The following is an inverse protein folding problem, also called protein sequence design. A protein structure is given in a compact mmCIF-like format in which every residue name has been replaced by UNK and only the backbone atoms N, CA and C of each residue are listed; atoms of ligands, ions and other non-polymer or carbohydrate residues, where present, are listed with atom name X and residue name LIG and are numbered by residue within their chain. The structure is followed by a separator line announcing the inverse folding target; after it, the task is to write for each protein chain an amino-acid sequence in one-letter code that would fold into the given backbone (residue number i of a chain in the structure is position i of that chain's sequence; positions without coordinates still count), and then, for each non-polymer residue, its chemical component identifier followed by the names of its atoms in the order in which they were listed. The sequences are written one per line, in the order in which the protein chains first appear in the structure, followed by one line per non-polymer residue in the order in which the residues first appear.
data_IF_099551465663
#
_entry.id   IF_099551465663
#
_cell.length_a   1.000
_cell.length_b   1.000
_cell.length_c   1.000
_cell.angle_alpha   90.00
_cell.angle_beta   90.00
_cell.angle_gamma   90.00
#
_symmetry.space_group_name_H-M   'P 1'
#
loop_
_entity.id
_entity.type
_entity.pdbx_description
1 polymer ?
#
# COMPACT_ATOMS: atom_id res chain seq x y z
N UNK A 1 -22.19 23.09 12.73
CA UNK A 1 -22.17 21.96 13.38
C UNK A 1 -23.40 21.13 12.72
N UNK A 2 -24.65 22.24 12.18
CA UNK A 2 -26.01 21.93 11.88
C UNK A 2 -25.64 20.97 10.70
N UNK A 3 -24.60 21.94 9.26
CA UNK A 3 -24.25 21.35 8.11
C UNK A 3 -23.95 19.95 8.56
N UNK A 4 -22.84 19.44 9.75
CA UNK A 4 -22.08 18.37 9.16
C UNK A 4 -23.59 17.16 9.79
N UNK A 5 -23.76 17.38 10.67
CA UNK A 5 -25.39 16.98 11.08
C UNK A 5 -26.11 16.22 9.96
N UNK A 6 -26.46 17.17 9.30
CA UNK A 6 -27.03 17.24 7.86
C UNK A 6 -26.68 16.04 6.95
N UNK A 7 -25.15 16.05 6.50
CA UNK A 7 -24.36 15.20 5.92
C UNK A 7 -24.10 14.14 6.88
N UNK A 8 -24.08 13.76 7.61
CA UNK A 8 -24.37 12.81 8.30
C UNK A 8 -25.46 12.26 8.16
N UNK A 9 -26.49 12.63 8.67
CA UNK A 9 -27.73 11.98 8.18
C UNK A 9 -28.30 11.71 6.91
N UNK A 10 -27.36 12.27 6.15
CA UNK A 10 -28.00 11.82 4.35
C UNK A 10 -27.06 10.69 4.37
N UNK A 11 -25.87 10.32 4.93
CA UNK A 11 -24.90 9.72 4.53
C UNK A 11 -25.65 8.31 5.32
N UNK A 12 -26.11 8.26 6.68
CA UNK A 12 -26.97 7.34 7.56
C UNK A 12 -28.30 6.73 6.53
N UNK A 13 -28.94 7.97 6.23
CA UNK A 13 -30.26 7.51 4.91
C UNK A 13 -30.05 7.12 3.83
N UNK A 14 -28.83 7.11 3.03
CA UNK A 14 -28.75 6.52 1.59
C UNK A 14 -27.93 5.01 2.33
N UNK A 15 -27.21 4.78 3.37
CA UNK A 15 -26.71 3.50 3.50
C UNK A 15 -27.70 2.87 3.95
N UNK A 16 -28.94 3.18 4.50
CA UNK A 16 -30.25 2.20 4.74
C UNK A 16 -30.73 2.15 3.54
N UNK A 17 -31.18 2.91 3.00
CA UNK A 17 -31.90 2.75 1.29
C UNK A 17 -31.27 1.58 0.48
N UNK A 18 -29.93 1.43 0.77
CA UNK A 18 -28.64 -0.12 0.16
C UNK A 18 -29.32 -1.45 0.98
N UNK A 19 -29.52 -1.16 1.95
CA UNK A 19 -29.68 -2.29 3.09
C UNK A 19 -30.68 -3.15 2.35
N UNK A 20 -31.46 -3.07 2.02
CA UNK A 20 -32.88 -3.76 1.08
C UNK A 20 -32.30 -4.52 0.26
N UNK A 21 -31.79 -3.79 -0.97
CA UNK A 21 -30.63 -4.16 -1.98
C UNK A 21 -29.82 -5.09 -1.85
N UNK A 22 -29.34 -5.09 -1.02
CA UNK A 22 -27.73 -5.73 -0.40
C UNK A 22 -28.38 -7.33 0.08
N UNK A 23 -29.59 -6.96 0.76
CA UNK A 23 -29.71 -8.26 1.78
C UNK A 23 -30.74 -9.09 0.34
N UNK A 24 -31.19 -8.81 -0.52
CA UNK A 24 -31.72 -9.39 -2.05
C UNK A 24 -30.83 -9.57 -3.17
N UNK A 25 -29.31 -8.88 -3.35
CA UNK A 25 -28.66 -9.66 -3.85
C UNK A 25 -27.44 -10.83 -3.01
N UNK A 26 -27.73 -10.97 -1.86
CA UNK A 26 -27.08 -12.36 -1.02
C UNK A 26 -27.60 -13.10 -0.94
N UNK A 27 -29.47 -12.96 -0.81
CA UNK A 27 -29.86 -13.85 -1.33
C UNK A 27 -29.68 -14.48 -2.73
N UNK A 28 -29.87 -13.94 -3.56
CA UNK A 28 -30.06 -14.28 -4.78
C UNK A 28 -28.37 -15.39 -5.24
N UNK A 29 -27.21 -14.17 -4.77
CA UNK A 29 -26.17 -14.80 -4.32
C UNK A 29 -25.38 -16.56 -3.71
N UNK A 30 -26.59 -16.56 -2.57
CA UNK A 30 -27.06 -18.08 -2.27
C UNK A 30 -27.64 -18.40 -2.80
N UNK A 31 -28.59 -18.08 -3.56
CA UNK A 31 -29.19 -19.68 -4.41
C UNK A 31 -28.77 -19.69 -5.78
N UNK A 32 -27.34 -19.02 -6.06
CA UNK A 32 -26.90 -19.25 -7.50
C UNK A 32 -25.69 -19.82 -6.98
N UNK A 33 -24.86 -20.35 -5.91
CA UNK A 33 -23.90 -20.80 -5.34
C UNK A 33 -22.57 -20.55 -5.72
N UNK A 34 -23.07 -19.22 -5.76
CA UNK A 34 -21.68 -17.97 -4.80
C UNK A 34 -21.74 -18.33 -4.05
N UNK A 35 -20.62 -19.06 -3.24
CA UNK A 35 -20.63 -18.97 -1.84
C UNK A 35 -19.73 -17.70 -1.85
N UNK A 36 -20.21 -16.86 -1.15
CA UNK A 36 -19.40 -16.09 -0.71
C UNK A 36 -18.17 -16.51 0.53
N UNK A 37 -16.92 -15.85 0.28
CA UNK A 37 -15.39 -16.84 0.49
C UNK A 37 -16.32 -16.13 2.37
N UNK A 38 -16.44 -17.05 3.19
CA UNK A 38 -16.71 -17.06 5.00
C UNK A 38 -15.28 -16.39 5.32
N UNK A 39 -15.41 -15.40 5.66
CA UNK A 39 -13.87 -14.84 5.96
C UNK A 39 -13.34 -15.56 7.59
N UNK A 40 -13.00 -16.59 7.46
CA UNK A 40 -12.58 -18.01 7.99
C UNK A 40 -11.04 -16.42 8.74
N UNK A 41 -11.24 -16.76 10.21
CA UNK A 41 -9.98 -16.17 10.67
C UNK A 41 -8.38 -16.99 10.61
N UNK A 42 -8.47 -18.32 9.98
CA UNK A 42 -7.47 -18.91 8.86
C UNK A 42 -7.12 -18.34 7.89
N UNK A 43 -7.87 -17.73 7.21
CA UNK A 43 -7.71 -17.11 5.78
C UNK A 43 -7.32 -16.01 5.91
N UNK A 44 -7.74 -14.94 6.99
CA UNK A 44 -7.28 -13.78 7.14
C UNK A 44 -5.53 -14.06 7.54
N UNK A 45 -5.21 -15.42 8.47
CA UNK A 45 -3.79 -15.44 8.97
C UNK A 45 -2.87 -15.64 7.40
N UNK A 46 -3.17 -16.67 6.86
CA UNK A 46 -2.64 -17.31 5.60
C UNK A 46 -2.90 -15.71 4.12
N UNK A 47 -3.93 -15.03 3.92
CA UNK A 47 -3.08 -14.31 3.14
C UNK A 47 -3.51 -12.84 3.28
N UNK A 48 -2.68 -12.50 5.22
CA UNK A 48 -2.03 -11.71 5.40
C UNK A 48 -2.80 -10.59 5.11
N UNK A 49 -2.34 -8.93 5.52
CA UNK A 49 -2.96 -7.84 5.80
C UNK A 49 -3.33 -7.41 3.88
N UNK A 50 -2.37 -7.70 3.08
CA UNK A 50 -2.74 -7.95 1.69
C UNK A 50 -3.92 -8.25 0.96
N UNK A 51 -4.58 -9.36 1.78
CA UNK A 51 -5.43 -10.34 1.08
C UNK A 51 -6.04 -9.57 1.70
N UNK A 52 -6.74 -8.90 2.59
CA UNK A 52 -7.90 -7.97 3.54
C UNK A 52 -7.85 -7.01 2.66
N UNK A 53 -7.08 -6.21 1.55
CA UNK A 53 -6.72 -5.19 1.43
C UNK A 53 -7.32 -5.33 -0.17
N UNK A 54 -6.93 -6.51 -0.52
CA UNK A 54 -7.57 -7.13 -1.83
C UNK A 54 -9.22 -7.13 -1.98
N UNK A 55 -9.35 -7.94 -0.44
CA UNK A 55 -10.91 -7.82 -0.98
C UNK A 55 -11.72 -6.59 -0.47
N UNK A 56 -10.92 -5.64 -0.39
CA UNK A 56 -11.52 -3.91 -0.33
C UNK A 56 -11.07 -3.64 -1.63
N UNK A 57 -11.59 -4.49 -2.52
CA UNK A 57 -10.79 -3.89 -3.99
C UNK A 57 -10.87 -2.76 -4.77
N UNK A 58 -12.41 -2.08 -4.61
CA UNK A 58 -12.76 -0.69 -4.86
C UNK A 58 -11.97 0.03 -3.96
N UNK A 59 -11.02 -0.08 -3.12
CA UNK A 59 -10.17 1.02 -1.96
C UNK A 59 -8.92 1.18 -2.36
N UNK A 60 -8.31 -0.04 -3.14
CA UNK A 60 -6.66 -0.12 -3.40
C UNK A 60 -6.38 1.52 -4.08
N UNK A 61 -6.57 2.39 -4.74
CA UNK A 61 -5.85 3.38 -4.78
C UNK A 61 -6.24 3.96 -3.56
N UNK A 62 -6.90 4.41 -3.19
CA UNK A 62 -7.45 5.38 -1.90
C UNK A 62 -5.79 4.84 -1.25
N UNK A 63 -5.86 3.42 -0.89
CA UNK A 63 -4.51 3.02 0.27
C UNK A 63 -3.25 2.86 -0.12
N UNK A 64 -3.07 2.97 -1.32
CA UNK A 64 -1.68 3.02 -1.85
C UNK A 64 -1.34 4.70 -1.99
N UNK A 65 -2.70 5.61 -2.21
CA UNK A 65 -2.27 7.06 -2.31
C UNK A 65 -1.97 7.85 -1.04
N UNK A 66 -2.62 6.68 0.27
CA UNK A 66 -2.34 6.91 1.90
C UNK A 66 -1.04 6.57 2.21
N UNK A 67 -0.95 5.53 1.53
CA UNK A 67 0.97 5.07 1.82
C UNK A 67 1.93 5.19 1.41
N UNK A 68 1.37 6.17 -0.24
CA UNK A 68 2.71 7.52 -0.52
C UNK A 68 2.85 8.54 0.01
N UNK A 69 2.18 8.81 0.81
CA UNK A 69 1.96 10.29 1.45
C UNK A 69 3.35 9.33 2.26
N UNK A 70 2.18 8.76 3.13
CA UNK A 70 3.78 8.34 4.07
C UNK A 70 5.00 7.79 3.78
N UNK A 71 4.87 7.52 2.67
CA UNK A 71 6.20 7.12 2.32
C UNK A 71 7.53 8.49 1.63
N UNK A 72 6.51 9.84 1.13
CA UNK A 72 7.01 10.95 1.62
C UNK A 72 7.55 11.40 2.65
N UNK A 73 7.04 11.36 4.00
CA UNK A 73 7.10 11.68 5.59
C UNK A 73 8.68 10.84 6.04
N UNK A 74 8.64 9.33 5.28
CA UNK A 74 9.42 8.84 5.57
C UNK A 74 10.77 9.46 5.10
N UNK A 75 10.76 9.57 3.58
CA UNK A 75 11.55 10.46 3.06
C UNK A 75 12.02 12.03 3.41
N UNK A 76 11.34 12.31 3.87
CA UNK A 76 11.92 13.72 4.73
C UNK A 76 12.39 13.39 5.85
N UNK A 77 12.20 12.34 6.69
CA UNK A 77 12.59 12.05 7.77
C UNK A 77 14.39 11.38 7.58
N UNK A 78 14.03 11.22 6.73
CA UNK A 78 15.47 9.73 6.27
C UNK A 78 15.38 8.02 6.82
N UNK A 79 14.03 7.70 6.72
CA UNK A 79 13.68 6.62 7.17
C UNK A 79 13.88 5.52 6.13
N UNK A 80 14.16 5.05 5.67
CA UNK A 80 14.68 4.53 4.15
C UNK A 80 14.13 2.93 4.29
N UNK A 81 14.41 2.54 5.23
CA UNK A 81 14.00 1.35 6.02
C UNK A 81 12.58 1.01 5.88
N UNK A 82 11.14 2.19 6.35
CA UNK A 82 10.27 2.34 6.54
C UNK A 82 10.15 2.79 4.85
N UNK A 83 10.64 3.59 4.41
CA UNK A 83 9.87 4.08 3.00
C UNK A 83 9.92 2.57 2.18
N UNK A 84 11.20 2.05 1.78
CA UNK A 84 11.50 0.97 0.96
C UNK A 84 10.37 -0.52 1.54
N UNK A 85 9.54 -0.65 3.13
CA UNK A 85 8.35 -1.23 3.21
C UNK A 85 6.97 -0.66 2.59
N UNK A 86 6.99 0.91 2.63
CA UNK A 86 6.10 1.48 1.71
C UNK A 86 5.72 1.03 0.57
N UNK A 87 6.44 1.52 -0.07
CA UNK A 87 6.63 1.08 -1.84
C UNK A 87 6.76 -0.04 -2.27
N UNK A 88 7.20 -0.74 -1.58
CA UNK A 88 6.74 -2.65 -1.33
C UNK A 88 5.24 -2.93 -1.39
N UNK A 89 4.36 -2.26 -0.67
CA UNK A 89 3.39 -2.38 0.03
C UNK A 89 2.52 -1.32 -1.11
N UNK A 90 2.65 -0.29 -1.70
CA UNK A 90 2.38 0.22 -2.92
C UNK A 90 1.91 -0.21 -4.12
N UNK A 91 3.57 -0.69 -4.67
CA UNK A 91 3.35 -1.34 -5.88
C UNK A 91 3.08 -2.76 -5.90
N UNK A 92 2.66 -3.32 -4.91
CA UNK A 92 1.41 -4.36 -4.65
C UNK A 92 0.35 -4.12 -4.68
N UNK A 93 0.01 -3.44 -3.92
CA UNK A 93 -1.66 -3.05 -4.42
C UNK A 93 -2.12 -2.23 -5.68
N UNK A 94 -0.94 -1.58 -6.30
CA UNK A 94 -1.17 -0.55 -7.60
C UNK A 94 -0.17 -0.86 -8.48
N UNK A 95 0.00 -2.38 -8.87
CA UNK A 95 1.29 -2.54 -9.62
C UNK A 95 1.03 -2.42 -11.23
N UNK A 96 0.03 -1.80 -11.49
CA UNK A 96 0.23 -1.15 -13.12
C UNK A 96 0.44 0.41 -12.76
N UNK A 97 0.93 1.20 -12.14
CA UNK A 97 0.80 2.39 -11.66
C UNK A 97 2.26 2.77 -11.78
N UNK A 98 2.96 2.49 -12.89
CA UNK A 98 4.74 2.59 -13.26
C UNK A 98 5.22 3.92 -12.39
N UNK A 99 4.40 5.22 -11.84
CA UNK A 99 5.56 5.95 -10.77
C UNK A 99 5.14 5.65 -10.03
N UNK A 100 4.63 4.66 -9.25
CA UNK A 100 5.06 4.01 -8.06
C UNK A 100 6.16 3.13 -8.28
N UNK A 101 6.98 2.65 -9.24
CA UNK A 101 7.63 1.49 -9.06
C UNK A 101 8.87 2.65 -9.67
N UNK A 102 8.68 3.47 -10.58
CA UNK A 102 9.93 4.75 -10.97
C UNK A 102 10.46 5.57 -9.30
N UNK A 103 9.55 5.95 -8.81
CA UNK A 103 9.40 6.51 -7.36
C UNK A 103 10.67 6.03 -6.78
N UNK A 104 10.18 4.23 -6.28
CA UNK A 104 10.59 3.74 -5.69
C UNK A 104 11.70 3.22 -5.86
N UNK A 105 12.18 3.19 -7.13
CA UNK A 105 13.48 2.92 -7.42
C UNK A 105 14.46 4.26 -7.08
N UNK A 106 13.61 5.22 -7.55
CA UNK A 106 14.74 6.46 -7.67
C UNK A 106 14.92 6.57 -6.13
N UNK A 107 14.48 6.67 -5.66
CA UNK A 107 14.93 6.92 -3.41
C UNK A 107 15.04 6.02 -3.18
N UNK A 108 15.25 4.99 -3.85
CA UNK A 108 16.97 3.61 -3.01
C UNK A 108 17.90 3.91 -4.04
N UNK A 109 17.60 4.04 -5.35
CA UNK A 109 19.09 3.44 -6.27
C UNK A 109 19.63 5.10 -5.58
N UNK A 110 18.89 6.18 -5.41
CA UNK A 110 19.85 7.83 -5.56
C UNK A 110 19.92 8.32 -3.83
N UNK A 111 18.28 8.35 -3.68
CA UNK A 111 18.70 8.81 -2.44
C UNK A 111 19.16 8.57 -0.86
N UNK A 112 18.42 6.89 -0.86
CA UNK A 112 18.85 5.72 -0.21
C UNK A 112 20.83 5.34 0.12
N UNK A 113 21.36 5.19 -0.89
CA UNK A 113 22.03 4.69 -1.52
C UNK A 113 22.96 5.94 -1.55
N UNK A 114 22.92 7.07 -1.78
CA UNK A 114 23.90 8.51 -1.37
C UNK A 114 23.77 8.92 0.06
N UNK A 115 22.27 9.21 0.38
CA UNK A 115 22.67 8.99 2.06
C UNK A 115 23.42 7.93 3.05
N UNK A 116 23.52 6.64 2.69
CA UNK A 116 24.37 5.72 3.42
C UNK A 116 26.04 5.50 2.88
N UNK A 117 26.21 6.10 1.85
CA UNK A 117 27.53 6.52 1.53
C UNK A 117 28.19 7.30 1.90
N UNK A 118 26.82 8.81 2.72
CA UNK A 118 27.51 9.71 2.99
C UNK A 118 27.52 9.39 5.15
N UNK A 119 26.87 8.87 5.12
CA UNK A 119 26.42 8.56 6.63
C UNK A 119 27.53 8.24 7.76
N UNK A 120 27.47 9.68 8.14
CA UNK A 120 28.68 10.27 9.17
C UNK A 120 28.79 9.44 10.65
N UNK A 121 27.66 8.30 11.00
CA UNK A 121 27.72 8.18 12.18
C UNK A 121 28.18 6.35 11.49
N UNK A 122 28.70 5.84 10.22
CA UNK A 122 29.35 4.67 10.26
C UNK A 122 30.48 4.86 9.91
N UNK A 123 31.72 5.12 10.60
CA UNK A 123 32.82 5.49 10.32
C UNK A 123 33.86 4.30 9.42
N UNK A 124 33.33 2.83 9.31
CA UNK A 124 34.18 1.93 8.40
C UNK A 124 33.30 2.32 6.92
N UNK A 125 34.51 2.30 5.91
CA UNK A 125 33.70 3.19 4.94
C UNK A 125 33.21 2.00 3.93
N UNK A 126 34.00 0.56 4.17
CA UNK A 126 33.93 -0.76 3.68
C UNK A 126 31.80 -0.93 3.84
N UNK A 127 31.33 -0.48 5.35
CA UNK A 127 30.32 -0.89 5.57
C UNK A 127 29.42 0.15 4.64
N UNK A 128 29.57 1.30 4.41
CA UNK A 128 29.17 2.15 3.80
C UNK A 128 29.07 2.29 2.39
N UNK A 129 30.07 2.05 1.35
CA UNK A 129 29.75 0.84 0.34
C UNK A 129 28.86 -0.08 0.22
N UNK A 130 29.08 -0.86 0.94
CA UNK A 130 28.08 -2.27 1.13
C UNK A 130 26.55 -1.94 1.05
N UNK A 131 26.28 -0.81 2.09
CA UNK A 131 24.92 -0.45 2.19
C UNK A 131 24.39 0.42 1.30
N UNK A 132 25.68 1.29 0.64
CA UNK A 132 25.44 2.29 -0.86
C UNK A 132 24.65 1.14 -1.99
N UNK A 133 25.80 -0.34 -2.23
CA UNK A 133 25.79 -1.01 -3.36
C UNK A 133 23.74 -1.71 -3.06
N UNK A 134 24.03 -2.16 -1.72
CA UNK A 134 22.38 -2.67 -1.08
C UNK A 134 21.02 -1.76 -1.78
N UNK A 135 21.46 -0.41 -1.89
CA UNK A 135 20.43 0.60 -1.51
C UNK A 135 20.16 0.26 -2.98
N UNK A 136 21.35 0.61 -4.28
CA UNK A 136 21.27 0.71 -5.06
C UNK A 136 20.68 -0.67 -6.21
N UNK A 137 20.94 -1.82 -5.63
CA UNK A 137 20.47 -2.60 -6.08
C UNK A 137 18.87 -2.88 -5.71
N UNK A 138 18.73 -2.81 -4.67
CA UNK A 138 16.68 -2.32 -4.50
C UNK A 138 15.98 -1.50 -5.24
N UNK A 139 16.95 -0.16 -5.69
CA UNK A 139 16.25 0.43 -6.71
C UNK A 139 16.16 -0.37 -7.88
N UNK A 140 17.04 -1.28 -8.59
CA UNK A 140 17.04 -2.04 -9.51
C UNK A 140 15.68 -2.93 -9.69
N UNK A 141 15.80 -3.65 -8.21
CA UNK A 141 14.65 -4.65 -8.34
C UNK A 141 13.26 -3.76 -8.55
N UNK A 142 12.98 -2.56 -8.20
CA UNK A 142 11.81 -2.08 -8.54
C UNK A 142 11.62 -1.72 -10.40
N UNK A 143 12.83 -1.09 -10.78
CA UNK A 143 12.49 -1.09 -11.89
C UNK A 143 12.51 -2.84 -13.03
N UNK A 144 13.06 -3.12 -12.34
CA UNK A 144 13.09 -4.49 -13.20
C UNK A 144 11.46 -5.19 -13.51
N UNK A 145 10.98 -5.32 -11.72
CA UNK A 145 9.43 -5.88 -11.56
C UNK A 145 8.53 -4.34 -11.82
N UNK A 146 8.89 -3.74 -11.98
CA UNK A 146 7.97 -2.63 -13.15
C UNK A 146 7.84 -2.77 -13.94
N UNK A 147 8.34 -3.11 -15.08
CA UNK A 147 8.40 -3.86 -16.27
C UNK A 147 7.82 -4.86 -16.42
N UNK A 148 8.08 -5.98 -15.87
CA UNK A 148 7.59 -7.15 -15.97
C UNK A 148 5.60 -7.05 -15.67
#
# INVERSE_FOLDING_TARGET
MMRIVVVLAALIGLGALKLPIERNLAVLHRQEHFHGVEFNLDLREKLGQLGFIAALSGFRAIVADALFIQAYSAWENTEWGRMLLLFRQITTLQPRVMLFWDTAAWHMAWNASVAAMNDRNQPRLALRIKAQREYFALGKDFLERGIE
#
